data_IF_180117983412
#
_entry.id   IF_180117983412
#
_cell.length_a   1.000
_cell.length_b   1.000
_cell.length_c   1.000
_cell.angle_alpha   90.00
_cell.angle_beta   90.00
_cell.angle_gamma   90.00
#
_symmetry.space_group_name_H-M   'P 1'
#
loop_
_entity.id
_entity.type
_entity.pdbx_description
1 polymer ?
#
# COMPACT_ATOMS: atom_id res chain seq x y z
N UNK A 1 0.30 10.23 -19.54
CA UNK A 1 1.05 10.37 -18.25
C UNK A 1 0.81 8.74 -17.50
N UNK A 2 1.79 8.13 -18.25
CA UNK A 2 1.94 6.34 -18.04
C UNK A 2 1.68 6.32 -16.29
N UNK A 3 2.74 7.19 -15.75
CA UNK A 3 3.10 6.61 -14.24
C UNK A 3 1.86 7.29 -13.68
N UNK A 4 1.02 8.00 -13.94
CA UNK A 4 -0.25 9.18 -12.76
C UNK A 4 0.67 9.50 -12.20
N UNK A 5 2.24 10.12 -12.28
CA UNK A 5 3.27 10.77 -11.42
C UNK A 5 2.64 12.26 -11.18
N UNK A 6 1.81 12.99 -12.16
CA UNK A 6 1.54 14.31 -12.25
C UNK A 6 0.23 14.61 -11.10
N UNK A 7 -0.72 13.78 -11.17
CA UNK A 7 -1.41 13.36 -10.30
C UNK A 7 -1.24 13.38 -8.75
N UNK A 8 -0.13 12.40 -8.48
CA UNK A 8 0.12 11.96 -7.48
C UNK A 8 1.13 13.26 -6.40
N UNK A 9 1.81 13.59 -7.49
CA UNK A 9 2.65 15.00 -6.97
C UNK A 9 1.91 16.10 -6.89
N UNK A 10 1.02 16.46 -7.74
CA UNK A 10 -0.16 17.66 -7.50
C UNK A 10 -0.64 17.25 -5.82
N UNK A 11 -1.41 16.26 -5.47
CA UNK A 11 -1.76 15.60 -4.18
C UNK A 11 -0.63 16.03 -3.16
N UNK A 12 0.65 15.64 -3.33
CA UNK A 12 1.47 15.89 -1.64
C UNK A 12 1.80 17.42 -2.26
N UNK A 13 1.50 17.78 -3.03
CA UNK A 13 2.60 19.59 -3.09
C UNK A 13 1.05 20.34 -2.49
N UNK A 14 -0.19 19.71 -2.51
CA UNK A 14 -1.42 20.55 -2.02
C UNK A 14 -1.38 20.23 -0.80
N UNK A 15 -0.96 19.13 0.02
CA UNK A 15 -0.90 18.51 1.03
C UNK A 15 0.18 19.00 1.82
N UNK A 16 1.26 19.28 1.12
CA UNK A 16 2.24 20.47 1.49
C UNK A 16 1.90 21.58 1.99
N UNK A 17 1.24 22.30 1.17
CA UNK A 17 0.82 23.45 1.16
C UNK A 17 0.21 23.74 2.45
N UNK A 18 -0.82 22.59 2.34
CA UNK A 18 -1.49 22.91 3.23
C UNK A 18 -1.29 22.29 4.96
N UNK A 19 -0.52 21.56 5.28
CA UNK A 19 -0.26 21.06 6.08
C UNK A 19 1.21 20.86 6.52
N UNK A 20 1.92 21.71 5.80
CA UNK A 20 3.72 21.69 5.38
C UNK A 20 4.32 20.22 4.96
N UNK A 21 3.56 19.19 5.05
CA UNK A 21 4.23 17.91 4.72
C UNK A 21 3.52 17.46 3.18
N UNK A 22 4.32 16.83 2.72
CA UNK A 22 4.19 16.36 1.41
C UNK A 22 4.74 14.92 1.23
N UNK A 23 3.92 13.79 1.81
CA UNK A 23 4.66 12.24 0.94
C UNK A 23 4.49 11.52 -0.41
N UNK A 24 5.59 11.13 -0.82
CA UNK A 24 5.06 10.57 -1.92
C UNK A 24 6.14 9.22 -1.71
N UNK A 25 5.72 7.82 -2.20
CA UNK A 25 5.91 6.76 -1.82
C UNK A 25 6.72 5.60 -3.36
N UNK A 26 7.61 5.65 -3.37
CA UNK A 26 8.27 4.92 -4.85
C UNK A 26 9.33 5.39 -5.18
N UNK A 27 9.79 5.03 -6.36
CA UNK A 27 9.35 4.46 -7.00
C UNK A 27 9.09 2.98 -7.04
N UNK A 28 7.87 2.69 -7.79
CA UNK A 28 7.97 1.16 -7.67
C UNK A 28 7.62 0.28 -9.33
N UNK A 29 7.73 -0.50 -9.02
CA UNK A 29 7.97 -1.12 -10.60
C UNK A 29 6.31 -1.94 -10.53
N UNK A 30 5.40 -1.17 -11.56
CA UNK A 30 4.05 -1.63 -11.97
C UNK A 30 4.14 -2.32 -13.19
N UNK A 31 3.74 -3.54 -13.21
CA UNK A 31 3.43 -4.29 -14.38
C UNK A 31 1.75 -3.97 -15.35
N UNK A 32 1.98 -2.85 -16.31
CA UNK A 32 0.79 -2.34 -17.20
C UNK A 32 0.26 -3.28 -18.13
N UNK A 33 -0.77 -3.91 -18.09
CA UNK A 33 -1.12 -4.80 -19.40
C UNK A 33 -2.09 -3.85 -20.24
N UNK A 34 -1.02 -3.62 -21.89
CA UNK A 34 -1.46 -2.65 -22.47
C UNK A 34 -1.87 -3.91 -23.56
N UNK A 35 -3.32 -3.69 -23.75
CA UNK A 35 -4.49 -4.42 -24.53
C UNK A 35 -4.24 -3.30 -26.14
N UNK A 36 -3.50 -4.64 -27.04
CA UNK A 36 -3.26 -4.54 -28.47
C UNK A 36 -3.59 -5.58 -28.92
N UNK A 37 -4.27 -5.11 -30.58
CA UNK A 37 -4.91 -6.31 -31.25
C UNK A 37 -4.23 -6.26 -32.86
N UNK A 38 -3.55 -7.57 -33.02
CA UNK A 38 -2.78 -7.35 -33.91
C UNK A 38 -3.74 -8.07 -35.09
N UNK A 39 -3.57 -7.46 -36.71
CA UNK A 39 -4.44 -8.26 -37.74
C UNK A 39 -3.25 -8.63 -38.62
N UNK A 40 -4.00 -9.97 -38.84
CA UNK A 40 -2.92 -10.96 -39.36
C UNK A 40 -3.27 -10.36 -41.15
N UNK A 41 -2.49 -11.48 -42.01
CA UNK A 41 -2.59 -10.88 -42.71
C UNK A 41 -4.01 -11.08 -43.81
N UNK A 42 -4.54 -12.51 -43.69
CA UNK A 42 -5.67 -12.18 -43.36
C UNK A 42 -7.27 -11.87 -43.40
N UNK A 43 -6.62 -10.84 -42.35
CA UNK A 43 -7.77 -9.97 -41.56
C UNK A 43 -8.37 -10.15 -40.62
N UNK A 44 -7.61 -11.35 -39.59
CA UNK A 44 -8.36 -11.91 -38.63
C UNK A 44 -7.67 -11.18 -37.52
N UNK A 45 -8.47 -10.47 -36.54
CA UNK A 45 -8.11 -9.59 -35.11
C UNK A 45 -7.97 -11.00 -34.04
N UNK A 46 -6.31 -10.91 -33.80
CA UNK A 46 -6.14 -11.54 -32.34
C UNK A 46 -5.49 -10.85 -31.83
N UNK A 47 -6.02 -11.08 -30.15
CA UNK A 47 -5.51 -10.01 -28.92
C UNK A 47 -4.18 -10.37 -28.60
N UNK A 48 -3.35 -9.85 -28.56
CA UNK A 48 -2.24 -9.97 -27.90
C UNK A 48 -1.68 -8.91 -26.86
N UNK A 49 -2.22 -9.29 -25.62
CA UNK A 49 -1.90 -7.91 -24.32
C UNK A 49 0.02 -8.32 -24.47
N UNK A 50 0.48 -6.76 -24.12
CA UNK A 50 1.72 -6.81 -23.93
C UNK A 50 1.91 -6.62 -22.27
N UNK A 51 2.56 -6.87 -21.43
CA UNK A 51 3.03 -6.63 -20.36
C UNK A 51 4.06 -5.93 -20.29
N UNK A 52 3.90 -4.52 -19.85
CA UNK A 52 4.99 -3.34 -20.17
C UNK A 52 5.21 -3.44 -18.33
N UNK A 53 6.64 -2.91 -17.89
CA UNK A 53 6.79 -2.42 -16.27
C UNK A 53 7.08 -0.99 -16.25
N UNK A 54 6.62 -0.43 -15.59
CA UNK A 54 6.27 1.56 -15.83
C UNK A 54 6.63 1.63 -13.97
N UNK A 55 7.63 2.42 -13.93
CA UNK A 55 7.79 2.92 -12.83
C UNK A 55 6.26 3.80 -12.18
N UNK A 56 5.73 3.75 -10.94
CA UNK A 56 4.87 3.98 -10.41
C UNK A 56 5.46 5.01 -8.99
N UNK A 57 4.83 5.99 -8.72
CA UNK A 57 4.71 6.81 -7.45
C UNK A 57 3.12 6.78 -6.76
N UNK A 58 3.14 6.68 -5.74
CA UNK A 58 2.42 6.92 -4.66
C UNK A 58 2.38 7.80 -3.98
N UNK A 59 0.95 8.99 -3.87
CA UNK A 59 0.60 10.00 -2.44
C UNK A 59 0.71 8.94 -1.75
N UNK A 60 0.99 9.69 -0.37
CA UNK A 60 0.49 9.51 0.92
C UNK A 60 -0.03 10.34 2.01
N UNK A 61 -0.91 10.12 2.37
CA UNK A 61 -1.15 11.38 3.18
C UNK A 61 -0.54 11.15 4.52
N UNK A 62 0.00 12.44 5.40
CA UNK A 62 0.73 12.69 6.40
C UNK A 62 -0.36 11.97 7.84
N UNK A 63 -1.76 11.84 7.43
CA UNK A 63 -2.63 11.00 8.24
C UNK A 63 -2.63 9.45 8.34
N UNK A 64 -1.56 9.45 7.60
CA UNK A 64 -1.98 7.55 7.53
C UNK A 64 -0.81 7.42 7.03
N UNK A 65 0.54 8.36 7.75
CA UNK A 65 2.22 7.87 7.50
C UNK A 65 2.58 7.96 9.10
N UNK A 66 3.33 7.13 9.06
CA UNK A 66 3.82 6.77 11.08
C UNK A 66 5.26 6.86 11.23
N UNK A 67 5.94 7.72 10.92
CA UNK A 67 7.48 7.33 10.80
C UNK A 67 7.95 7.06 12.46
N UNK A 68 8.97 6.79 12.75
CA UNK A 68 9.66 6.45 13.49
C UNK A 68 9.72 7.84 15.02
N UNK A 69 9.17 7.74 15.95
CA UNK A 69 9.19 8.99 16.37
C UNK A 69 10.36 9.81 17.36
N UNK A 70 11.21 8.91 17.44
CA UNK A 70 12.60 9.17 17.70
C UNK A 70 13.72 9.53 16.88
N UNK A 71 13.33 9.52 15.63
CA UNK A 71 13.89 10.18 14.29
C UNK A 71 13.55 11.51 14.13
N UNK A 72 14.56 12.20 13.56
CA UNK A 72 14.40 13.97 13.24
C UNK A 72 14.44 13.46 11.90
N UNK A 73 14.99 12.74 11.00
CA UNK A 73 14.01 12.35 9.59
C UNK A 73 14.04 11.51 9.14
N UNK A 74 13.39 11.36 7.51
CA UNK A 74 13.08 10.18 7.07
C UNK A 74 14.43 9.39 6.75
N UNK A 75 15.85 9.91 7.19
CA UNK A 75 17.20 8.69 6.70
C UNK A 75 17.32 7.98 7.88
N UNK A 76 17.09 8.83 8.97
CA UNK A 76 17.21 8.64 10.49
C UNK A 76 16.28 7.29 10.98
N UNK A 77 14.89 7.23 10.18
CA UNK A 77 14.10 6.11 10.64
C UNK A 77 14.45 5.08 10.79
N UNK A 78 14.46 3.98 11.74
CA UNK A 78 14.14 2.34 11.79
C UNK A 78 13.41 1.87 11.08
N UNK A 79 12.05 2.51 11.00
CA UNK A 79 11.07 2.11 10.18
C UNK A 79 10.09 3.20 10.33
N UNK A 80 8.91 2.76 9.33
CA UNK A 80 7.73 3.55 8.72
C UNK A 80 6.90 2.47 8.28
N UNK A 81 5.30 3.32 9.27
CA UNK A 81 4.08 2.64 8.89
C UNK A 81 3.60 3.13 8.08
N UNK A 82 2.70 2.78 7.25
CA UNK A 82 2.00 3.31 6.00
C UNK A 82 0.18 2.23 6.38
N UNK A 83 -0.61 3.18 6.88
CA UNK A 83 -2.21 2.71 6.78
C UNK A 83 -2.68 2.79 5.81
N UNK A 84 -3.45 1.64 5.61
CA UNK A 84 -4.33 1.74 4.06
C UNK A 84 -5.60 1.23 5.03
N UNK A 85 -6.63 1.94 4.35
CA UNK A 85 -7.86 2.23 4.50
C UNK A 85 -8.85 1.18 3.37
N UNK A 86 -8.66 -0.30 3.52
CA UNK A 86 -9.12 -1.28 2.27
C UNK A 86 -10.62 -1.96 2.86
N UNK A 87 -11.03 -1.61 1.45
CA UNK A 87 -12.76 -2.37 1.42
C UNK A 87 -12.53 -4.03 1.29
N UNK A 88 -13.68 -4.73 1.80
CA UNK A 88 -14.01 -6.00 1.70
C UNK A 88 -13.43 -6.37 0.55
N UNK A 89 -13.27 -5.86 -0.63
CA UNK A 89 -13.20 -6.58 -2.25
C UNK A 89 -11.84 -6.37 -2.48
N UNK A 90 -11.05 -5.31 -2.06
CA UNK A 90 -9.68 -5.23 -2.27
C UNK A 90 -9.13 -5.89 -1.19
N UNK A 91 -9.50 -5.89 0.27
CA UNK A 91 -8.77 -7.06 0.82
C UNK A 91 -8.70 -8.25 0.31
N UNK A 92 -9.77 -9.13 0.03
CA UNK A 92 -10.15 -10.77 -0.79
C UNK A 92 -9.45 -10.31 -1.58
N UNK A 93 -8.44 -9.41 -2.68
CA UNK A 93 -7.37 -9.71 -3.76
C UNK A 93 -6.24 -9.54 -3.19
N UNK A 94 -6.29 -9.22 -2.03
CA UNK A 94 -4.87 -9.74 -1.98
C UNK A 94 -4.44 -10.81 -1.46
N UNK A 95 -5.26 -11.61 -1.15
CA UNK A 95 -5.09 -13.16 -1.18
C UNK A 95 -5.07 -14.27 -2.37
N UNK A 96 -4.97 -13.42 -3.74
CA UNK A 96 -4.50 -13.97 -4.53
C UNK A 96 -3.17 -13.15 -5.22
N UNK A 97 -2.71 -12.59 -4.39
CA UNK A 97 -1.18 -11.84 -4.57
C UNK A 97 -0.01 -13.05 -3.59
N UNK A 98 0.88 -13.50 -4.52
CA UNK A 98 1.69 -13.89 -3.89
C UNK A 98 2.79 -12.78 -2.66
N UNK A 99 2.83 -13.32 -1.04
CA UNK A 99 3.41 -12.91 -0.24
C UNK A 99 2.46 -12.28 0.76
N UNK A 100 1.29 -12.95 0.83
CA UNK A 100 0.39 -12.26 1.30
C UNK A 100 -0.23 -13.81 1.86
N UNK A 101 -0.67 -14.07 3.65
CA UNK A 101 -1.22 -15.54 4.10
C UNK A 101 -2.63 -15.13 3.73
N UNK A 102 -3.22 -16.56 2.80
CA UNK A 102 -4.14 -16.70 2.47
C UNK A 102 -5.29 -16.85 3.74
N UNK A 103 -4.88 -17.54 5.06
CA UNK A 103 -5.75 -17.85 6.42
C UNK A 103 -5.76 -16.68 7.11
N UNK A 104 -4.79 -15.87 7.27
CA UNK A 104 -4.74 -14.35 8.18
C UNK A 104 -5.93 -13.79 7.46
N UNK A 105 -5.39 -13.43 6.26
CA UNK A 105 -6.98 -12.28 5.43
C UNK A 105 -8.38 -13.28 5.64
N UNK A 106 -8.27 -14.78 5.57
CA UNK A 106 -9.57 -15.12 5.65
C UNK A 106 -10.25 -14.61 7.04
N UNK A 107 -9.67 -15.14 8.01
CA UNK A 107 -9.49 -14.92 9.53
C UNK A 107 -10.21 -13.04 9.64
N UNK A 108 -9.30 -11.97 9.06
CA UNK A 108 -9.51 -10.73 9.30
C UNK A 108 -10.91 -10.36 8.55
N UNK A 109 -11.31 -11.36 7.40
CA UNK A 109 -12.50 -11.10 6.87
C UNK A 109 -13.88 -11.80 7.98
N UNK A 110 -13.88 -12.35 8.79
CA UNK A 110 -14.28 -13.49 9.83
C UNK A 110 -14.82 -12.67 10.71
N UNK A 111 -13.49 -11.97 11.11
CA UNK A 111 -13.76 -11.07 12.19
C UNK A 111 -14.30 -10.21 12.05
N UNK A 112 -14.70 -9.03 11.06
CA UNK A 112 -15.26 -8.23 9.88
C UNK A 112 -14.33 -7.00 10.35
N UNK A 113 -14.92 -5.95 10.05
CA UNK A 113 -14.44 -4.44 9.93
C UNK A 113 -13.78 -4.30 10.75
N UNK A 114 -12.62 -3.16 10.52
CA UNK A 114 -11.64 -3.01 12.35
C UNK A 114 -11.27 -1.18 11.92
N UNK A 115 -11.70 -0.58 11.06
CA UNK A 115 -11.35 0.31 10.89
C UNK A 115 -11.73 1.57 11.79
N UNK A 116 -10.98 1.72 12.52
CA UNK A 116 -11.51 2.57 13.37
C UNK A 116 -11.14 4.17 13.05
N UNK A 117 -12.44 5.12 12.60
CA UNK A 117 -12.28 6.33 12.33
C UNK A 117 -11.24 7.83 13.50
N UNK A 118 -10.37 8.37 12.61
CA UNK A 118 -9.77 9.68 13.35
C UNK A 118 -11.07 10.54 13.38
N UNK A 119 -11.12 11.82 14.54
CA UNK A 119 -11.44 12.51 14.33
C UNK A 119 -11.60 13.41 13.74
N UNK A 120 -11.06 13.94 12.84
CA UNK A 120 -11.30 14.71 11.74
C UNK A 120 -12.01 14.23 10.70
N UNK A 121 -11.89 13.27 10.85
CA UNK A 121 -12.87 12.07 9.31
C UNK A 121 -14.25 12.10 10.34
N UNK A 122 -14.59 11.91 10.98
CA UNK A 122 -15.44 12.22 11.72
C UNK A 122 -16.65 13.71 11.57
N UNK A 123 -15.74 14.90 11.33
CA UNK A 123 -15.85 16.40 11.32
C UNK A 123 -16.68 15.79 9.92
N UNK A 124 -15.51 15.58 9.23
CA UNK A 124 -16.19 15.68 7.54
C UNK A 124 -17.08 14.90 7.27
N UNK A 125 -17.52 13.93 8.03
CA UNK A 125 -19.04 13.11 7.97
C UNK A 125 -19.78 13.60 8.22
N UNK A 126 -19.91 14.53 10.04
CA UNK A 126 -21.35 15.35 10.45
C UNK A 126 -21.56 16.37 9.11
N UNK A 127 -20.99 16.77 8.52
CA UNK A 127 -21.19 17.95 7.32
C UNK A 127 -21.73 17.35 6.29
N UNK A 128 -21.36 16.07 5.66
CA UNK A 128 -21.94 15.37 4.92
C UNK A 128 -23.25 14.24 4.86
N UNK A 129 -23.85 14.08 6.20
CA UNK A 129 -25.01 13.22 6.63
C UNK A 129 -24.22 11.99 6.25
N UNK A 130 -23.50 11.17 6.13
CA UNK A 130 -23.26 9.97 6.11
C UNK A 130 -23.45 8.65 7.18
N UNK A 131 -24.55 8.53 6.68
CA UNK A 131 -25.13 7.27 7.89
C UNK A 131 -24.24 6.61 8.29
N UNK A 132 -24.45 6.51 9.96
CA UNK A 132 -22.72 5.83 10.69
C UNK A 132 -23.02 4.48 10.67
N UNK A 133 -23.66 3.70 10.05
CA UNK A 133 -23.93 2.29 10.09
C UNK A 133 -23.19 1.35 9.36
N UNK A 134 -22.23 1.73 8.62
CA UNK A 134 -21.33 1.15 7.69
C UNK A 134 -19.72 1.07 7.76
N UNK A 135 -19.45 0.91 9.21
CA UNK A 135 -17.77 0.32 9.05
C UNK A 135 -17.86 -1.00 8.10
N UNK A 136 -17.44 -0.31 6.73
CA UNK A 136 -17.08 -1.87 6.31
C UNK A 136 -15.54 -1.72 5.86
N UNK A 137 -14.85 -1.14 5.86
CA UNK A 137 -13.23 -0.72 5.99
C UNK A 137 -12.42 -2.00 6.97
N UNK A 138 -11.56 -2.01 6.20
CA UNK A 138 -10.32 -2.84 7.15
C UNK A 138 -9.12 -2.04 7.23
N UNK A 139 -8.19 -1.81 8.20
CA UNK A 139 -6.86 -1.31 8.52
C UNK A 139 -5.99 -2.34 8.52
N UNK A 140 -5.11 -2.11 7.19
CA UNK A 140 -4.03 -2.49 7.02
C UNK A 140 -2.73 -1.80 7.11
N UNK A 141 -1.96 -2.52 7.87
CA UNK A 141 -0.37 -1.70 7.94
C UNK A 141 0.48 -2.08 7.69
N UNK A 142 0.92 -1.61 6.73
CA UNK A 142 2.18 -1.69 5.75
C UNK A 142 3.69 -1.33 6.70
N UNK A 143 4.07 -1.85 6.87
CA UNK A 143 5.81 -1.65 7.40
C UNK A 143 6.58 -1.80 6.94
N UNK A 144 7.81 -0.45 6.57
CA UNK A 144 8.52 -0.71 6.08
C UNK A 144 10.21 -0.36 7.03
N UNK A 145 10.95 -0.94 7.23
CA UNK A 145 12.23 -0.74 8.41
C UNK A 145 13.22 -2.12 8.40
N UNK A 146 13.83 -1.94 9.64
CA UNK A 146 14.68 -2.96 9.89
C UNK A 146 13.88 -3.85 11.10
N UNK A 147 14.47 -4.96 11.11
CA UNK A 147 13.83 -6.14 11.88
C UNK A 147 14.29 -6.97 12.39
N UNK A 148 14.63 -7.66 13.04
CA UNK A 148 15.22 -8.92 13.72
C UNK A 148 15.19 -9.87 13.04
N UNK A 149 15.73 -10.69 12.38
CA UNK A 149 15.76 -11.88 11.51
C UNK A 149 15.17 -12.70 12.47
N UNK A 150 15.52 -12.97 13.67
CA UNK A 150 14.18 -14.13 14.66
C UNK A 150 13.50 -13.44 14.59
N UNK A 151 12.59 -12.50 14.97
CA UNK A 151 10.86 -12.04 14.65
C UNK A 151 10.79 -11.51 13.42
N UNK A 152 11.38 -11.56 12.23
CA UNK A 152 10.75 -11.69 11.21
C UNK A 152 10.62 -13.40 10.73
N UNK A 153 11.15 -14.01 10.72
CA UNK A 153 11.29 -15.93 10.76
C UNK A 153 9.53 -16.00 11.68
N UNK A 154 9.32 -15.27 12.85
CA UNK A 154 8.12 -16.00 13.57
C UNK A 154 6.96 -15.37 12.74
N UNK A 155 7.10 -13.59 12.36
CA UNK A 155 6.06 -13.51 11.62
C UNK A 155 5.83 -14.21 10.12
N UNK A 156 6.72 -15.33 10.04
CA UNK A 156 6.87 -15.75 8.61
C UNK A 156 7.17 -14.98 7.51
N UNK A 157 8.38 -14.35 7.32
CA UNK A 157 9.19 -13.74 5.98
C UNK A 157 10.42 -14.99 6.05
N UNK A 158 10.25 -15.34 5.22
CA UNK A 158 11.29 -15.96 4.61
C UNK A 158 12.16 -15.54 4.12
N UNK A 159 13.47 -15.52 4.97
CA UNK A 159 14.77 -15.20 4.96
C UNK A 159 16.05 -16.63 4.22
N UNK A 160 16.74 -15.90 4.35
CA UNK A 160 17.94 -16.68 3.67
C UNK A 160 18.63 -17.32 4.51
N UNK A 161 18.98 -18.78 3.93
CA UNK A 161 19.57 -19.66 5.51
C UNK A 161 20.65 -19.31 6.55
N UNK A 162 21.26 -18.09 5.43
CA UNK A 162 22.89 -17.46 5.64
C UNK A 162 22.85 -16.48 6.71
N UNK A 163 21.84 -15.84 6.99
CA UNK A 163 21.13 -14.83 7.73
C UNK A 163 20.95 -15.26 9.45
N UNK A 164 22.08 -14.67 10.31
CA UNK A 164 21.77 -15.41 11.74
C UNK A 164 20.65 -14.60 12.75
N UNK A 165 19.98 -15.00 13.41
CA UNK A 165 18.85 -15.04 14.46
C UNK A 165 18.99 -13.33 14.87
N UNK A 166 20.49 -13.23 14.99
CA UNK A 166 21.06 -11.58 15.46
C UNK A 166 21.25 -10.61 14.14
N UNK A 167 21.03 -10.78 13.30
CA UNK A 167 21.07 -10.44 11.97
C UNK A 167 19.90 -9.21 12.01
N UNK A 168 19.93 -8.33 11.82
CA UNK A 168 19.01 -7.12 11.81
C UNK A 168 18.99 -7.54 9.78
N UNK A 169 17.67 -7.63 9.15
CA UNK A 169 17.15 -7.21 7.85
C UNK A 169 15.70 -6.43 7.77
N UNK A 170 16.48 -5.78 6.44
CA UNK A 170 15.38 -4.75 5.75
C UNK A 170 14.34 -5.54 5.45
N UNK A 171 13.03 -5.04 5.87
CA UNK A 171 11.64 -5.40 5.38
C UNK A 171 10.99 -4.57 5.09
N UNK A 172 9.80 -4.87 3.72
CA UNK A 172 8.38 -4.38 3.33
C UNK A 172 7.80 -5.02 3.01
#
# INVERSE_FOLDING_TARGET
>A
DESKGSSEIRNALLESSLLGTGIVKGPFNFNKKLHKWDTDEDGERSYNPLEVRVPRIEFVSCWDFYPDPAATSIEECEYVVHRHKLNKSQLRQLRNMPYFDEDAIRNCLQMGANYEEKSFESHLKDDARADEDYQTNFEVLEYWGIMDAEYAREVGIELSDNIDDLDEVQVN
#
